data_IF_913612006227
#
_entry.id   IF_913612006227
#
_cell.length_a   1.000
_cell.length_b   1.000
_cell.length_c   1.000
_cell.angle_alpha   90.00
_cell.angle_beta   90.00
_cell.angle_gamma   90.00
#
_symmetry.space_group_name_H-M   'P 1'
#
loop_
_entity.id
_entity.type
_entity.pdbx_description
1 polymer ?
#
# COMPACT_ATOMS: atom_id res chain seq x y z
N UNK A 1 30.80 -4.56 -3.54
CA UNK A 1 30.30 -3.55 -4.01
C UNK A 1 28.44 -4.46 -4.24
N UNK A 2 27.86 -3.75 -3.61
CA UNK A 2 26.50 -3.56 -4.58
C UNK A 2 26.53 -3.90 -6.01
N UNK A 3 25.27 -4.55 -6.22
CA UNK A 3 25.21 -3.86 -8.06
C UNK A 3 24.82 -2.59 -8.55
N UNK A 4 24.69 -1.96 -9.11
CA UNK A 4 24.37 -0.63 -9.41
C UNK A 4 23.33 -1.25 -10.79
N UNK A 5 21.80 -0.23 -10.81
CA UNK A 5 21.15 -0.15 -12.49
C UNK A 5 22.16 0.09 -13.40
N UNK A 6 22.98 1.01 -12.91
CA UNK A 6 23.79 1.62 -14.40
C UNK A 6 24.88 0.41 -14.91
N UNK A 7 25.65 -0.33 -13.87
CA UNK A 7 26.00 -1.44 -14.40
C UNK A 7 25.48 -2.70 -15.06
N UNK A 8 24.16 -2.73 -14.30
CA UNK A 8 23.57 -3.68 -15.66
C UNK A 8 23.12 -3.40 -16.85
N UNK A 9 22.81 -1.72 -16.76
CA UNK A 9 22.28 -1.06 -18.25
C UNK A 9 23.77 -1.17 -19.37
N UNK A 10 24.71 -1.27 -18.94
CA UNK A 10 26.16 -0.68 -19.52
C UNK A 10 26.31 -2.52 -19.85
N UNK A 11 26.12 -3.72 -19.18
CA UNK A 11 26.50 -5.06 -19.33
C UNK A 11 26.19 -5.50 -20.91
N UNK A 12 26.72 -6.64 -21.03
CA UNK A 12 26.54 -8.01 -21.85
C UNK A 12 25.84 -8.20 -21.91
N UNK A 13 24.72 -8.39 -22.60
CA UNK A 13 23.70 -9.16 -22.62
C UNK A 13 24.11 -10.79 -21.68
N UNK A 14 24.85 -11.37 -22.10
CA UNK A 14 25.76 -12.47 -21.23
C UNK A 14 26.05 -11.81 -19.53
N UNK A 15 27.02 -10.75 -19.71
CA UNK A 15 27.09 -10.48 -18.40
C UNK A 15 25.97 -10.10 -17.66
N UNK A 16 24.96 -9.45 -18.18
CA UNK A 16 23.29 -8.71 -17.55
C UNK A 16 22.95 -10.60 -16.61
N UNK A 17 23.41 -11.27 -17.27
CA UNK A 17 22.20 -12.46 -16.61
C UNK A 17 23.48 -13.14 -15.98
N UNK A 18 24.01 -13.10 -16.04
CA UNK A 18 25.42 -13.33 -14.70
C UNK A 18 24.89 -12.67 -13.72
N UNK A 19 25.17 -11.73 -14.25
CA UNK A 19 25.03 -10.64 -12.89
C UNK A 19 23.72 -10.47 -11.77
N UNK A 20 22.87 -11.25 -12.46
CA UNK A 20 21.55 -11.74 -11.76
C UNK A 20 20.52 -12.47 -12.03
N UNK A 21 21.78 -13.70 -11.69
CA UNK A 21 22.08 -15.29 -11.52
C UNK A 21 21.27 -15.33 -10.44
N UNK A 22 20.58 -16.78 -10.33
CA UNK A 22 20.09 -16.96 -8.79
C UNK A 22 18.73 -15.79 -8.70
N UNK A 23 18.54 -14.62 -9.52
CA UNK A 23 17.13 -13.79 -9.07
C UNK A 23 15.72 -15.13 -9.17
N UNK A 24 16.01 -15.82 -10.32
CA UNK A 24 14.60 -17.09 -10.38
C UNK A 24 14.92 -18.62 -10.51
N UNK A 25 14.81 -18.99 -9.79
CA UNK A 25 15.14 -20.36 -9.54
C UNK A 25 15.25 -21.00 -10.29
N UNK A 26 16.82 -21.63 -10.60
CA UNK A 26 16.90 -22.57 -12.27
C UNK A 26 16.29 -21.99 -13.39
N UNK A 27 15.37 -20.60 -13.24
CA UNK A 27 15.27 -20.33 -14.80
C UNK A 27 15.70 -19.30 -15.23
N UNK A 28 17.37 -18.92 -15.39
CA UNK A 28 17.56 -18.05 -16.08
C UNK A 28 17.04 -17.31 -17.43
N UNK A 29 16.40 -17.87 -18.18
CA UNK A 29 15.68 -17.60 -19.26
C UNK A 29 14.60 -16.26 -19.40
N UNK A 30 14.25 -15.98 -17.75
CA UNK A 30 13.17 -14.79 -17.83
C UNK A 30 14.18 -13.40 -17.77
N UNK A 31 15.78 -13.89 -17.16
CA UNK A 31 16.42 -12.79 -17.08
C UNK A 31 17.06 -12.16 -18.82
N UNK A 32 17.36 -12.87 -18.96
CA UNK A 32 17.94 -13.68 -20.54
C UNK A 32 16.94 -12.49 -21.80
N UNK A 33 15.62 -12.99 -21.50
CA UNK A 33 14.66 -12.55 -22.13
C UNK A 33 13.64 -11.13 -21.76
N UNK A 34 14.80 -10.36 -20.70
CA UNK A 34 14.63 -9.17 -20.15
C UNK A 34 15.65 -8.26 -20.38
N UNK A 35 16.49 -9.04 -20.72
CA UNK A 35 18.00 -7.93 -20.78
C UNK A 35 17.91 -7.06 -22.69
N UNK A 36 17.33 -7.64 -23.80
CA UNK A 36 16.87 -6.69 -24.70
C UNK A 36 15.79 -5.50 -24.23
N UNK A 37 15.42 -5.37 -23.18
CA UNK A 37 14.27 -4.22 -22.70
C UNK A 37 15.27 -3.11 -21.91
N UNK A 38 16.65 -3.64 -22.09
CA UNK A 38 17.39 -2.49 -21.71
C UNK A 38 17.81 -1.33 -22.09
N UNK A 39 17.69 0.28 -22.05
CA UNK A 39 18.02 0.65 -20.68
C UNK A 39 17.24 0.60 -19.62
N UNK A 40 17.02 0.12 -18.09
CA UNK A 40 15.92 0.67 -17.70
C UNK A 40 16.51 1.66 -16.86
N UNK A 41 15.40 2.59 -16.43
CA UNK A 41 15.51 3.81 -16.23
C UNK A 41 15.14 3.66 -14.55
N UNK A 42 14.60 2.62 -13.70
CA UNK A 42 14.71 2.34 -12.68
C UNK A 42 14.29 1.00 -12.33
N UNK A 43 14.98 0.74 -11.06
CA UNK A 43 14.78 -0.70 -10.55
C UNK A 43 13.12 -1.25 -10.58
N UNK A 44 12.47 -0.21 -10.41
CA UNK A 44 10.56 -0.64 -10.77
C UNK A 44 10.55 -1.41 -12.23
N UNK A 45 11.18 -0.74 -12.85
CA UNK A 45 10.77 -0.98 -14.26
C UNK A 45 11.66 -2.24 -15.07
N UNK A 46 12.96 -2.82 -14.22
CA UNK A 46 13.48 -3.57 -14.43
C UNK A 46 12.79 -4.80 -13.97
N UNK A 47 12.16 -4.46 -12.91
CA UNK A 47 11.02 -5.54 -11.88
C UNK A 47 10.11 -5.78 -12.76
N UNK A 48 9.06 -4.61 -13.39
CA UNK A 48 8.31 -4.92 -14.26
C UNK A 48 8.56 -5.66 -15.67
N UNK A 49 9.83 -5.41 -16.16
CA UNK A 49 10.07 -6.09 -17.20
C UNK A 49 10.65 -8.00 -16.81
N UNK A 50 10.76 -7.94 -15.86
CA UNK A 50 10.16 -9.54 -15.40
C UNK A 50 8.97 -10.00 -15.53
N UNK A 51 7.93 -8.82 -15.19
CA UNK A 51 6.28 -9.02 -14.72
C UNK A 51 6.20 -9.59 -16.12
N UNK A 52 6.42 -8.58 -17.10
CA UNK A 52 6.05 -8.86 -18.40
C UNK A 52 7.09 -9.87 -19.36
N UNK A 53 7.69 -10.50 -19.36
CA UNK A 53 8.38 -11.90 -19.85
C UNK A 53 7.78 -13.17 -18.92
N UNK A 54 7.22 -12.60 -17.84
CA UNK A 54 6.42 -14.23 -17.26
C UNK A 54 4.83 -14.05 -17.61
N UNK A 55 4.44 -12.85 -17.90
CA UNK A 55 3.00 -12.86 -18.74
C UNK A 55 2.86 -13.35 -20.10
N UNK A 56 3.81 -12.74 -20.82
CA UNK A 56 3.75 -13.32 -22.46
C UNK A 56 4.37 -14.64 -22.11
N UNK A 57 4.92 -15.17 -21.54
CA UNK A 57 5.81 -17.06 -21.42
C UNK A 57 4.59 -17.76 -21.58
N UNK A 58 4.58 -18.91 -22.48
CA UNK A 58 3.60 -19.87 -22.40
C UNK A 58 3.49 -20.51 -21.05
N UNK A 59 2.31 -21.16 -21.06
CA UNK A 59 1.74 -21.74 -20.11
C UNK A 59 2.45 -23.08 -19.53
N UNK A 60 2.87 -23.49 -20.40
CA UNK A 60 4.06 -24.41 -19.81
C UNK A 60 5.22 -23.81 -19.41
N UNK A 61 5.97 -22.56 -20.00
CA UNK A 61 7.32 -22.07 -19.30
C UNK A 61 6.93 -21.72 -18.18
N UNK A 62 5.56 -21.20 -17.84
CA UNK A 62 5.13 -21.02 -16.48
C UNK A 62 5.24 -21.49 -15.24
N UNK A 63 4.47 -23.11 -16.05
CA UNK A 63 4.17 -24.23 -14.92
C UNK A 63 6.11 -24.68 -14.78
N UNK A 64 6.81 -24.43 -15.26
CA UNK A 64 8.29 -25.25 -15.37
C UNK A 64 8.82 -24.56 -14.72
N UNK A 65 8.74 -23.04 -14.30
CA UNK A 65 9.28 -22.14 -13.60
C UNK A 65 8.76 -22.07 -12.35
N UNK A 66 7.52 -22.48 -12.02
CA UNK A 66 6.66 -23.08 -10.81
C UNK A 66 7.32 -24.32 -10.15
N UNK A 67 7.33 -25.27 -10.96
CA UNK A 67 8.43 -26.02 -10.47
C UNK A 67 9.44 -26.72 -10.47
N UNK A 68 10.32 -25.71 -10.85
CA UNK A 68 11.59 -25.32 -10.58
C UNK A 68 11.89 -25.27 -8.97
N UNK A 69 10.95 -24.18 -8.36
CA UNK A 69 11.27 -23.44 -6.92
C UNK A 69 10.78 -25.10 -6.31
N UNK A 70 12.31 -24.84 -5.01
CA UNK A 70 11.84 -25.69 -3.96
C UNK A 70 10.65 -26.03 -3.24
N UNK A 71 10.03 -27.01 -2.84
CA UNK A 71 8.64 -26.83 -1.68
C UNK A 71 9.24 -26.21 -0.95
N UNK A 72 8.26 -26.00 0.18
CA UNK A 72 8.44 -24.64 1.86
C UNK A 72 8.90 -26.22 2.95
N UNK A 73 9.91 -26.45 3.22
CA UNK A 73 10.35 -27.38 4.12
C UNK A 73 10.29 -29.02 3.25
N UNK A 74 10.95 -29.08 1.88
CA UNK A 74 10.98 -29.61 1.20
C UNK A 74 11.82 -30.91 1.35
N UNK A 75 11.69 -31.83 0.29
CA UNK A 75 12.93 -32.95 0.74
C UNK A 75 14.46 -32.41 0.52
N UNK A 76 14.48 -31.10 -0.38
CA UNK A 76 15.60 -30.72 -0.84
C UNK A 76 15.94 -29.94 0.48
N UNK A 77 15.55 -29.54 0.89
CA UNK A 77 16.02 -28.99 1.99
C UNK A 77 16.79 -29.87 3.13
N UNK A 78 16.23 -31.07 3.54
CA UNK A 78 16.52 -32.55 4.10
C UNK A 78 17.98 -32.48 3.33
N UNK A 79 17.98 -32.71 1.69
CA UNK A 79 19.23 -33.19 1.20
C UNK A 79 19.81 -32.14 0.62
N UNK A 80 20.21 -30.87 1.18
CA UNK A 80 21.14 -29.81 1.25
C UNK A 80 20.99 -29.19 -0.31
N UNK A 81 19.79 -29.63 -0.90
CA UNK A 81 19.85 -29.06 -2.80
C UNK A 81 19.51 -28.44 -3.27
N UNK A 82 19.10 -27.24 -2.42
CA UNK A 82 18.83 -25.72 -2.66
C UNK A 82 19.69 -24.98 -3.71
N UNK A 83 19.21 -23.82 -3.65
CA UNK A 83 20.29 -22.53 -4.26
C UNK A 83 20.74 -21.84 -2.76
N UNK A 84 21.56 -20.82 -2.62
CA UNK A 84 22.13 -20.16 -1.67
C UNK A 84 21.21 -19.42 -1.16
N UNK A 85 20.75 -19.31 -2.01
CA UNK A 85 19.02 -17.82 -2.19
C UNK A 85 18.15 -18.38 -1.20
N UNK A 86 17.19 -19.75 -1.69
CA UNK A 86 16.64 -20.25 -1.15
C UNK A 86 16.55 -21.29 0.22
N UNK A 87 18.37 -21.09 0.42
CA UNK A 87 18.35 -21.69 1.16
C UNK A 87 18.71 -20.82 2.71
N UNK A 88 18.84 -19.54 2.18
CA UNK A 88 18.82 -18.57 3.36
C UNK A 88 17.11 -17.95 3.53
N UNK A 89 16.49 -17.71 2.38
CA UNK A 89 15.40 -17.63 2.38
C UNK A 89 14.38 -18.29 3.44
N UNK A 90 14.17 -19.54 3.56
CA UNK A 90 13.47 -20.36 4.13
C UNK A 90 14.13 -21.19 5.87
N UNK A 91 15.17 -20.86 5.80
CA UNK A 91 16.02 -20.48 7.15
C UNK A 91 15.92 -19.47 8.09
N UNK A 92 15.69 -18.42 7.11
CA UNK A 92 15.24 -17.06 8.07
C UNK A 92 13.67 -17.13 8.33
N UNK A 93 12.78 -17.96 7.75
CA UNK A 93 11.70 -18.35 7.96
C UNK A 93 11.56 -19.73 9.20
N UNK A 94 12.64 -19.82 9.57
CA UNK A 94 12.75 -20.73 10.79
C UNK A 94 12.34 -22.27 10.46
N UNK A 95 12.28 -22.53 9.10
CA UNK A 95 11.28 -23.34 8.17
C UNK A 95 12.34 -24.61 8.49
N UNK A 96 13.82 -24.53 8.57
CA UNK A 96 14.63 -25.63 9.07
C UNK A 96 14.60 -25.78 10.41
N UNK A 97 13.93 -25.41 11.56
CA UNK A 97 13.46 -25.61 12.27
C UNK A 97 12.43 -25.62 13.47
N UNK A 98 11.15 -26.36 12.38
CA UNK A 98 10.30 -26.81 12.28
C UNK A 98 9.81 -27.69 13.42
N UNK A 99 9.29 -27.88 14.28
CA UNK A 99 8.82 -29.04 15.47
C UNK A 99 8.18 -30.21 14.40
N UNK A 100 8.41 -31.37 15.16
CA UNK A 100 7.97 -32.12 14.88
C UNK A 100 6.38 -32.44 13.87
N UNK A 101 5.30 -31.72 14.63
CA UNK A 101 4.06 -31.28 14.12
C UNK A 101 3.76 -30.59 13.19
N UNK A 102 4.51 -29.32 13.06
CA UNK A 102 4.49 -28.71 12.15
C UNK A 102 5.50 -28.99 10.83
N UNK A 103 6.44 -29.90 10.56
CA UNK A 103 6.59 -30.76 9.83
C UNK A 103 5.68 -31.43 9.15
N UNK A 104 5.15 -32.79 9.92
CA UNK A 104 4.48 -33.15 9.30
C UNK A 104 2.91 -32.59 9.19
N UNK A 105 2.49 -31.55 9.02
CA UNK A 105 1.75 -30.42 8.91
C UNK A 105 1.91 -29.86 7.49
N UNK A 106 2.81 -29.38 7.20
CA UNK A 106 3.58 -28.62 6.05
C UNK A 106 3.92 -29.80 4.50
N UNK A 107 3.94 -30.99 5.43
CA UNK A 107 4.44 -32.21 4.59
C UNK A 107 2.53 -32.58 3.95
N UNK A 108 1.76 -32.66 4.94
CA UNK A 108 0.21 -33.12 4.55
C UNK A 108 -0.15 -32.21 3.71
N UNK A 109 0.28 -30.51 3.61
CA UNK A 109 -0.21 -29.69 3.22
C UNK A 109 0.54 -29.45 1.61
N UNK A 110 1.86 -30.03 1.42
CA UNK A 110 2.36 -29.80 0.49
C UNK A 110 1.80 -31.25 -0.57
N UNK A 111 1.55 -32.37 -0.07
CA UNK A 111 0.73 -33.19 -0.70
C UNK A 111 -0.37 -33.00 -1.31
N UNK A 112 -1.18 -32.15 -0.56
CA UNK A 112 -2.53 -32.22 -0.80
C UNK A 112 -2.60 -30.83 -1.93
N UNK A 113 -1.91 -30.18 -2.07
CA UNK A 113 -1.09 -29.26 -2.55
C UNK A 113 -0.93 -30.25 -4.22
N UNK A 114 0.36 -30.24 -3.96
CA UNK A 114 1.12 -31.10 -5.06
C UNK A 114 -0.34 -32.08 -6.12
N UNK A 115 -1.15 -33.11 -5.23
CA UNK A 115 -2.22 -33.64 -5.78
C UNK A 115 -2.98 -32.57 -6.48
N UNK A 116 -3.61 -31.15 -6.17
CA UNK A 116 -4.66 -30.44 -6.59
C UNK A 116 -3.83 -29.75 -7.42
N UNK A 117 -2.75 -28.72 -7.56
CA UNK A 117 -2.77 -27.67 -8.30
C UNK A 117 -1.25 -28.74 -9.42
N UNK A 118 -0.22 -29.20 -8.83
CA UNK A 118 0.41 -30.20 -9.87
C UNK A 118 1.54 -29.04 -10.24
N UNK A 119 1.94 -28.30 -8.90
CA UNK A 119 3.14 -27.55 -9.13
C UNK A 119 3.29 -27.09 -7.52
N UNK A 120 4.68 -26.81 -6.74
CA UNK A 120 5.07 -26.60 -5.61
C UNK A 120 3.86 -25.01 -4.97
N UNK A 121 3.35 -25.23 -3.80
CA UNK A 121 3.20 -24.13 -2.86
C UNK A 121 4.42 -22.87 -3.48
N UNK A 122 3.98 -21.59 -3.37
CA UNK A 122 4.89 -20.69 -3.40
C UNK A 122 4.40 -19.62 -2.49
N UNK A 123 5.18 -19.14 -1.73
CA UNK A 123 4.67 -18.10 -1.03
C UNK A 123 6.48 -17.26 -0.59
N UNK A 124 6.35 -15.76 -0.48
CA UNK A 124 7.38 -15.09 -0.18
C UNK A 124 7.18 -15.19 1.61
N UNK A 125 8.60 -16.39 1.69
CA UNK A 125 8.32 -16.31 3.16
C UNK A 125 9.29 -14.99 4.08
N UNK A 126 9.96 -13.94 3.67
CA UNK A 126 10.38 -13.08 3.96
C UNK A 126 8.91 -11.94 4.31
N UNK A 127 8.37 -12.27 3.81
CA UNK A 127 6.67 -11.39 3.94
C UNK A 127 7.09 -9.85 2.91
N UNK A 128 6.00 -9.14 3.09
CA UNK A 128 5.94 -8.06 1.81
C UNK A 128 6.96 -6.85 2.34
N UNK A 129 7.65 -6.89 3.52
CA UNK A 129 8.50 -6.12 3.92
C UNK A 129 10.05 -6.74 3.96
N UNK A 130 10.10 -7.60 3.86
CA UNK A 130 11.73 -8.35 4.24
C UNK A 130 11.89 -8.91 5.49
N UNK A 131 10.92 -8.55 6.63
CA UNK A 131 11.02 -8.87 7.87
C UNK A 131 10.56 -10.52 8.47
N UNK A 132 10.17 -11.64 7.55
CA UNK A 132 9.66 -12.47 7.58
C UNK A 132 8.54 -12.42 7.99
N UNK A 133 7.99 -14.23 7.42
CA UNK A 133 6.49 -14.36 8.05
C UNK A 133 6.78 -15.42 8.88
N UNK A 134 6.00 -15.43 10.22
CA UNK A 134 5.90 -16.61 11.40
C UNK A 134 5.55 -18.03 10.77
N UNK A 135 6.15 -19.17 11.43
CA UNK A 135 5.47 -20.61 10.59
C UNK A 135 3.80 -20.91 10.26
N UNK A 136 3.38 -20.03 11.81
CA UNK A 136 1.83 -20.05 11.68
C UNK A 136 1.39 -19.16 10.82
N UNK A 137 1.72 -18.17 10.53
CA UNK A 137 1.23 -17.48 9.22
C UNK A 137 1.57 -18.06 7.96
N UNK A 138 2.93 -18.63 7.84
CA UNK A 138 3.11 -19.39 6.29
C UNK A 138 1.71 -20.79 6.37
N UNK A 139 1.44 -21.17 7.71
CA UNK A 139 0.89 -22.81 7.46
C UNK A 139 -0.89 -21.88 7.44
N UNK A 140 -0.99 -21.14 7.94
CA UNK A 140 -2.36 -20.33 7.89
C UNK A 140 -2.48 -19.84 6.28
N UNK A 141 -1.88 -19.27 5.77
CA UNK A 141 -1.52 -18.98 4.41
C UNK A 141 -1.94 -20.06 3.37
N UNK A 142 -1.00 -21.00 3.92
CA UNK A 142 -1.35 -22.51 3.07
C UNK A 142 -2.29 -22.96 3.22
N UNK A 143 -2.89 -23.56 3.98
CA UNK A 143 -4.62 -23.61 4.37
C UNK A 143 -5.18 -23.15 4.30
N UNK A 144 -5.33 -21.69 3.90
CA UNK A 144 -6.50 -20.85 2.97
C UNK A 144 -6.25 -21.26 1.33
N UNK A 145 -5.03 -20.65 1.19
CA UNK A 145 -4.82 -20.86 -0.53
C UNK A 145 -5.38 -22.52 -1.11
N UNK A 146 -5.21 -23.37 -0.11
CA UNK A 146 -5.73 -24.52 -0.62
C UNK A 146 -6.96 -24.85 -0.85
N UNK A 147 -7.66 -23.91 -0.75
CA UNK A 147 -9.53 -23.87 -0.77
C UNK A 147 -9.74 -23.27 -2.17
N UNK A 148 -8.59 -21.96 -2.84
CA UNK A 148 -8.77 -21.71 -4.24
C UNK A 148 -9.18 -22.70 -5.36
N UNK A 149 -9.59 -21.97 -6.35
CA UNK A 149 -9.54 -22.41 -7.72
C UNK A 149 -8.37 -22.70 -8.15
N UNK A 150 -7.71 -23.67 -8.93
CA UNK A 150 -6.47 -24.05 -9.31
C UNK A 150 -6.26 -22.80 -10.67
N UNK A 151 -7.24 -21.67 -11.26
CA UNK A 151 -6.56 -21.03 -12.52
C UNK A 151 -6.54 -19.80 -11.88
N UNK A 152 -6.53 -19.68 -10.50
CA UNK A 152 -6.42 -18.45 -9.63
C UNK A 152 -5.44 -18.59 -9.00
N UNK A 153 -4.69 -19.83 -8.19
CA UNK A 153 -3.56 -20.03 -7.62
C UNK A 153 -2.27 -20.09 -8.55
N UNK A 154 -2.31 -20.54 -10.29
CA UNK A 154 -1.09 -20.21 -10.73
C UNK A 154 -0.87 -18.66 -10.62
N UNK A 155 -1.73 -17.94 -11.11
CA UNK A 155 -2.11 -16.42 -10.75
C UNK A 155 -0.92 -16.21 -10.07
N UNK A 156 -1.57 -16.22 -8.47
CA UNK A 156 -1.42 -16.26 -7.14
C UNK A 156 0.18 -16.52 -6.61
N UNK A 157 0.92 -18.08 -7.25
CA UNK A 157 2.05 -18.49 -7.33
C UNK A 157 2.88 -17.56 -7.77
N UNK A 158 2.75 -17.06 -9.59
CA UNK A 158 2.96 -16.16 -9.87
C UNK A 158 3.60 -14.89 -9.68
N UNK A 159 2.45 -14.40 -8.78
CA UNK A 159 2.43 -13.00 -8.11
C UNK A 159 4.01 -12.98 -6.94
N UNK A 160 3.93 -14.59 -6.03
CA UNK A 160 4.64 -14.78 -4.85
C UNK A 160 6.03 -14.41 -5.34
N UNK A 161 6.22 -15.74 -6.72
CA UNK A 161 7.78 -15.62 -7.53
C UNK A 161 8.20 -14.40 -7.85
N UNK A 162 7.64 -13.24 -7.94
CA UNK A 162 7.76 -12.10 -8.36
C UNK A 162 8.15 -11.25 -7.04
N UNK A 163 7.28 -11.37 -5.83
CA UNK A 163 8.20 -11.14 -4.93
C UNK A 163 9.62 -11.30 -4.37
N UNK A 164 9.43 -12.65 -4.62
CA UNK A 164 10.62 -13.48 -4.01
C UNK A 164 11.64 -13.12 -5.06
N UNK A 165 11.68 -12.88 -6.37
CA UNK A 165 12.56 -11.84 -7.10
C UNK A 165 12.81 -10.55 -6.68
N UNK A 166 11.83 -10.10 -6.17
CA UNK A 166 11.73 -8.59 -6.18
C UNK A 166 12.57 -8.22 -4.50
N UNK A 167 12.69 -9.47 -3.88
CA UNK A 167 13.34 -9.39 -2.57
C UNK A 167 14.97 -9.23 -3.12
N UNK A 168 15.05 -10.69 -3.93
CA UNK A 168 16.60 -11.27 -4.19
C UNK A 168 17.25 -9.96 -5.09
N UNK A 169 16.55 -9.00 -6.18
CA UNK A 169 16.76 -7.73 -6.60
C UNK A 169 17.17 -6.85 -5.44
N UNK A 170 16.50 -6.49 -4.70
CA UNK A 170 17.01 -5.43 -3.83
C UNK A 170 18.24 -6.01 -2.69
N UNK A 171 18.33 -7.13 -2.51
CA UNK A 171 19.45 -7.54 -1.82
C UNK A 171 20.39 -7.28 -2.77
N UNK A 172 20.57 -8.22 -4.04
CA UNK A 172 21.51 -7.52 -5.10
C UNK A 172 22.36 -6.42 -5.17
N UNK A 173 21.36 -5.48 -5.34
CA UNK A 173 21.45 -3.96 -5.90
C UNK A 173 21.69 -3.38 -4.35
N UNK A 174 21.33 -3.65 -2.92
CA UNK A 174 21.43 -2.66 -1.70
C UNK A 174 20.48 -2.10 -1.72
N UNK A 175 19.30 -2.29 -2.68
CA UNK A 175 17.85 -1.77 -2.28
C UNK A 175 16.95 -2.01 -0.66
N UNK A 176 16.53 -0.72 -0.21
CA UNK A 176 15.62 -1.06 0.70
C UNK A 176 14.82 0.32 0.19
N UNK A 177 13.43 -0.16 0.14
CA UNK A 177 12.24 0.53 -0.06
C UNK A 177 11.68 1.19 1.36
N UNK A 178 12.52 2.32 1.49
CA UNK A 178 12.28 2.95 2.94
C UNK A 178 11.16 3.47 2.82
N UNK A 179 10.72 4.54 1.82
CA UNK A 179 9.48 5.06 1.98
C UNK A 179 8.31 4.73 1.93
N UNK A 180 8.40 3.56 1.27
CA UNK A 180 7.05 2.39 1.05
C UNK A 180 6.92 1.72 2.38
N UNK A 181 7.60 1.67 3.06
CA UNK A 181 8.33 0.62 4.58
C UNK A 181 7.41 1.88 5.56
N UNK A 182 7.80 3.34 5.19
CA UNK A 182 7.62 4.24 6.56
C UNK A 182 6.15 4.27 6.11
N UNK A 183 5.45 4.64 5.04
CA UNK A 183 3.97 4.69 4.62
C UNK A 183 3.33 3.73 4.98
N UNK A 184 3.33 2.39 5.19
CA UNK A 184 2.76 0.97 5.90
C UNK A 184 2.84 1.45 7.26
N UNK A 185 3.92 1.83 7.73
CA UNK A 185 4.07 2.10 9.38
C UNK A 185 3.45 2.74 9.90
N UNK A 186 3.48 4.31 9.05
CA UNK A 186 2.45 5.23 9.46
C UNK A 186 0.93 5.00 9.25
N UNK A 187 0.62 4.35 7.90
CA UNK A 187 -0.51 3.56 8.40
C UNK A 187 -1.01 2.80 9.08
N UNK A 188 0.01 1.72 9.73
CA UNK A 188 -0.36 0.86 10.86
C UNK A 188 -0.27 1.74 12.22
N UNK A 189 0.38 2.64 12.77
CA UNK A 189 0.29 3.83 13.19
C UNK A 189 -1.01 4.62 13.59
N UNK A 190 -1.28 4.98 12.22
CA UNK A 190 -2.83 5.53 12.14
C UNK A 190 -4.19 4.62 12.83
N UNK A 191 -4.10 3.39 12.30
CA UNK A 191 -5.18 2.49 12.78
C UNK A 191 -5.20 1.80 13.70
N UNK A 192 -4.29 2.45 14.50
CA UNK A 192 -4.12 2.08 15.94
C UNK A 192 -5.42 3.01 16.62
N UNK A 193 -6.06 4.15 16.01
CA UNK A 193 -7.29 4.85 16.49
C UNK A 193 -8.31 4.42 15.71
N UNK A 194 -9.18 3.74 16.88
CA UNK A 194 -10.63 3.08 16.29
C UNK A 194 -11.55 3.28 17.20
N UNK A 195 -12.40 3.19 17.01
CA UNK A 195 -13.97 3.70 17.40
C UNK A 195 -14.61 2.44 18.63
N UNK A 196 -14.35 2.97 19.64
CA UNK A 196 -14.84 1.91 20.98
C UNK A 196 -16.39 1.36 20.38
N UNK A 197 -16.43 -0.30 20.88
CA UNK A 197 -17.32 -0.95 20.24
C UNK A 197 -16.54 -1.94 18.81
N UNK A 198 -15.17 -1.52 18.22
CA UNK A 198 -14.78 -1.83 16.92
C UNK A 198 -13.45 -2.75 17.24
N UNK A 199 -12.61 -1.43 18.18
CA UNK A 199 -11.26 -1.50 18.86
C UNK A 199 -11.12 -2.81 19.60
N UNK A 200 -12.24 -3.12 20.45
CA UNK A 200 -11.52 -4.21 21.31
C UNK A 200 -11.61 -5.85 20.58
N UNK A 201 -12.09 -5.75 19.10
CA UNK A 201 -12.53 -6.93 18.42
C UNK A 201 -11.35 -6.46 16.96
N UNK A 202 -10.45 -5.48 17.44
CA UNK A 202 -9.14 -5.39 16.31
C UNK A 202 -9.65 -4.74 14.77
N UNK A 203 -11.10 -4.37 15.27
CA UNK A 203 -11.56 -3.84 13.94
C UNK A 203 -11.62 -2.30 13.43
N UNK A 204 -11.08 -1.90 12.27
CA UNK A 204 -10.77 0.09 12.35
C UNK A 204 -12.31 0.41 12.19
N UNK A 205 -12.60 1.51 12.63
CA UNK A 205 -13.58 2.31 12.09
C UNK A 205 -13.11 3.50 13.05
N UNK A 206 -13.43 4.24 12.31
CA UNK A 206 -13.00 5.76 12.52
C UNK A 206 -14.06 7.00 11.96
N UNK A 207 -15.21 7.48 12.69
CA UNK A 207 -16.10 8.49 12.45
C UNK A 207 -15.95 9.98 12.49
N UNK A 208 -16.42 10.93 12.12
CA UNK A 208 -16.32 12.05 12.54
C UNK A 208 -16.52 12.63 13.55
N UNK A 209 -15.12 13.27 13.96
CA UNK A 209 -15.33 14.01 15.93
C UNK A 209 -15.67 12.70 16.41
N UNK A 210 -15.76 11.89 16.41
CA UNK A 210 -14.84 10.98 17.91
C UNK A 210 -13.59 10.68 18.17
N UNK A 211 -13.30 10.50 19.44
CA UNK A 211 -12.18 10.33 20.19
C UNK A 211 -10.93 9.92 19.24
N UNK A 212 -11.52 8.96 18.55
CA UNK A 212 -10.61 7.86 17.32
C UNK A 212 -9.79 8.89 16.34
N UNK A 213 -10.66 9.99 15.82
CA UNK A 213 -11.31 10.70 15.13
C UNK A 213 -10.65 11.88 14.73
N UNK A 214 -10.28 12.74 16.30
CA UNK A 214 -9.82 13.97 17.07
C UNK A 214 -8.03 13.21 17.07
N UNK A 215 -7.86 11.81 17.79
CA UNK A 215 -6.84 11.04 17.76
C UNK A 215 -6.00 11.18 16.36
N UNK A 216 -6.44 10.70 15.09
CA UNK A 216 -6.23 10.48 14.03
C UNK A 216 -5.92 11.93 13.42
N UNK A 217 -6.14 12.98 13.61
CA UNK A 217 -5.96 14.31 13.11
C UNK A 217 -4.98 14.97 13.72
N UNK A 218 -5.19 14.72 15.31
CA UNK A 218 -3.42 15.06 15.96
C UNK A 218 -2.62 14.52 15.45
N UNK A 219 -2.43 13.58 14.92
CA UNK A 219 -1.29 12.51 14.54
C UNK A 219 -0.70 13.01 13.86
N UNK A 220 -1.47 13.23 12.06
CA UNK A 220 -1.03 13.70 11.19
C UNK A 220 -1.01 15.20 11.16
N UNK A 221 -1.50 15.93 12.24
CA UNK A 221 -0.57 17.40 12.59
C UNK A 221 0.54 17.34 13.15
N UNK A 222 0.86 16.39 13.95
CA UNK A 222 2.36 15.98 14.16
C UNK A 222 3.24 15.40 13.42
N UNK A 223 2.61 14.95 12.49
CA UNK A 223 3.56 14.26 11.39
C UNK A 223 3.73 15.05 10.16
N UNK A 224 3.04 15.72 9.92
CA UNK A 224 2.96 17.40 9.03
C UNK A 224 4.16 18.28 9.75
N UNK A 225 4.14 18.37 10.88
CA UNK A 225 4.95 19.24 11.76
C UNK A 225 6.46 18.82 11.52
N UNK A 226 6.18 17.23 11.52
CA UNK A 226 7.81 16.48 11.63
C UNK A 226 8.39 16.35 10.18
N UNK A 227 7.40 15.61 9.50
CA UNK A 227 7.96 16.41 7.76
C UNK A 227 8.35 17.49 7.46
N UNK A 228 8.17 18.32 8.10
CA UNK A 228 9.28 20.24 7.38
C UNK A 228 7.85 20.86 6.99
N UNK A 229 6.70 20.82 7.10
CA UNK A 229 5.51 21.20 6.44
C UNK A 229 5.93 23.18 6.90
N UNK A 230 5.56 24.08 6.28
CA UNK A 230 5.73 25.78 7.05
C UNK A 230 4.33 26.35 7.49
N UNK A 231 3.10 25.23 7.34
CA UNK A 231 2.23 25.72 7.99
C UNK A 231 1.15 24.50 8.43
N UNK A 232 0.93 24.51 9.36
CA UNK A 232 0.13 23.11 9.95
C UNK A 232 -1.49 23.61 10.87
N UNK A 233 -2.82 23.25 10.67
CA UNK A 233 -3.95 23.72 11.19
C UNK A 233 -4.90 22.81 11.36
N UNK A 234 -5.89 22.77 11.73
CA UNK A 234 -7.25 22.32 11.79
C UNK A 234 -8.03 23.66 11.12
N UNK A 235 -8.87 23.19 10.44
CA UNK A 235 -10.10 23.86 9.95
C UNK A 235 -11.38 23.88 10.73
N UNK A 236 -12.14 24.91 10.21
CA UNK A 236 -13.40 24.79 11.06
C UNK A 236 -13.89 23.82 10.18
N UNK A 237 -13.76 22.76 9.92
CA UNK A 237 -14.51 21.16 9.65
C UNK A 237 -13.56 20.45 10.28
N UNK A 238 -12.80 20.38 10.68
CA UNK A 238 -11.53 19.54 11.07
C UNK A 238 -10.97 18.72 9.79
N UNK A 239 -10.82 19.25 9.10
CA UNK A 239 -9.73 18.96 8.38
C UNK A 239 -8.45 18.95 8.48
N UNK A 240 -6.93 18.62 8.93
CA UNK A 240 -5.57 18.56 8.88
C UNK A 240 -5.10 19.56 7.49
N UNK A 241 -4.80 20.59 7.90
CA UNK A 241 -4.14 21.10 6.33
C UNK A 241 -3.04 21.52 6.71
N UNK A 242 -2.14 21.24 5.53
CA UNK A 242 -0.59 21.46 5.59
C UNK A 242 -0.08 22.01 4.34
N UNK A 243 0.49 23.13 4.85
CA UNK A 243 1.42 23.66 3.91
C UNK A 243 3.04 23.51 3.60
N UNK A 244 3.50 23.35 2.54
CA UNK A 244 4.58 23.77 1.91
C UNK A 244 4.96 24.81 1.32
N UNK A 245 5.51 25.31 1.45
CA UNK A 245 5.56 26.40 0.35
C UNK A 245 6.51 26.01 -0.44
N UNK A 246 6.36 26.93 -1.50
CA UNK A 246 7.18 27.09 -2.69
C UNK A 246 8.64 28.11 -3.19
N UNK A 247 9.59 28.08 -3.28
CA UNK A 247 10.65 28.96 -3.78
C UNK A 247 10.23 30.33 -3.05
N UNK A 248 9.30 30.80 -3.60
CA UNK A 248 8.32 31.94 -3.25
C UNK A 248 7.37 31.31 -2.33
N UNK A 249 6.48 31.82 -1.06
CA UNK A 249 5.86 31.41 -0.47
C UNK A 249 4.57 32.32 -0.73
N UNK A 250 4.47 33.18 -1.93
CA UNK A 250 3.16 33.71 -2.55
C UNK A 250 2.80 32.69 -4.08
N UNK A 251 3.68 31.95 -4.42
CA UNK A 251 3.40 30.84 -5.63
C UNK A 251 2.28 30.00 -5.15
N UNK A 252 1.49 30.03 -6.37
CA UNK A 252 0.38 28.55 -6.67
C UNK A 252 0.82 27.52 -5.79
N UNK A 253 -0.30 27.18 -5.49
CA UNK A 253 0.01 25.52 -4.84
C UNK A 253 -0.66 24.22 -5.36
N UNK A 254 0.12 23.26 -5.32
CA UNK A 254 -0.60 22.47 -5.82
C UNK A 254 -1.41 21.02 -4.85
N UNK A 255 -2.77 20.91 -4.67
CA UNK A 255 -3.00 20.48 -3.66
C UNK A 255 -3.20 19.07 -3.81
N UNK A 256 -2.96 18.25 -2.90
CA UNK A 256 -3.31 16.70 -2.53
C UNK A 256 -3.75 16.77 -1.32
N UNK A 257 -4.07 15.31 -1.27
CA UNK A 257 -4.98 14.98 0.14
C UNK A 257 -5.64 13.60 -0.15
N UNK A 258 -6.05 13.33 0.78
CA UNK A 258 -7.60 12.50 0.73
C UNK A 258 -7.69 12.73 1.86
N UNK A 259 -8.83 11.62 2.55
CA UNK A 259 -9.95 11.46 3.93
C UNK A 259 -9.15 10.21 4.91
N UNK A 260 -9.57 10.72 6.20
CA UNK A 260 -9.06 10.31 7.42
C UNK A 260 -10.12 8.84 7.96
N UNK A 261 -11.68 9.57 8.18
CA UNK A 261 -12.64 8.46 8.40
C UNK A 261 -12.36 7.18 7.85
N UNK A 262 -13.05 6.54 8.10
CA UNK A 262 -13.10 5.38 7.70
C UNK A 262 -14.75 4.80 7.55
N UNK A 263 -14.99 3.85 7.01
CA UNK A 263 -16.59 2.78 6.87
C UNK A 263 -16.01 1.95 8.22
N UNK A 264 -17.12 1.19 8.87
CA UNK A 264 -17.19 0.45 9.65
C UNK A 264 -16.41 -0.85 9.36
N UNK A 265 -15.21 -1.41 10.01
CA UNK A 265 -14.58 -1.97 10.16
C UNK A 265 -13.60 -1.77 8.77
N UNK A 266 -13.23 -0.89 8.15
CA UNK A 266 -12.31 -0.34 7.54
C UNK A 266 -11.23 -0.83 7.11
N UNK A 267 -10.16 -0.84 5.89
CA UNK A 267 -8.90 -0.78 5.39
C UNK A 267 -8.14 0.05 6.51
N UNK A 268 -6.86 0.17 6.37
CA UNK A 268 -5.97 0.83 6.90
C UNK A 268 -5.55 1.98 5.76
N UNK A 269 -6.31 1.56 4.39
CA UNK A 269 -5.10 2.44 3.11
C UNK A 269 -6.37 3.56 2.51
N UNK A 270 -7.43 3.30 2.62
CA UNK A 270 -8.42 3.61 2.02
C UNK A 270 -8.29 5.32 2.60
N UNK A 271 -8.49 6.12 1.75
CA UNK A 271 -8.21 7.05 1.85
C UNK A 271 -7.03 7.80 2.38
N UNK A 272 -6.06 7.25 3.87
CA UNK A 272 -5.41 7.87 4.42
C UNK A 272 -3.84 7.10 3.50
N UNK A 273 -3.68 6.71 2.55
CA UNK A 273 -2.83 6.38 1.80
C UNK A 273 -2.55 7.67 0.71
N UNK A 274 -3.34 8.11 0.03
CA UNK A 274 -3.35 9.75 -0.32
C UNK A 274 -3.02 10.69 0.71
N UNK A 275 -3.09 10.71 2.08
CA UNK A 275 -2.58 11.83 3.05
C UNK A 275 -1.11 11.71 3.55
N UNK A 276 -0.49 10.36 3.42
CA UNK A 276 0.25 9.83 3.52
C UNK A 276 1.83 9.81 2.67
N UNK A 277 1.26 9.53 1.57
CA UNK A 277 2.26 9.42 0.73
C UNK A 277 2.44 10.90 0.33
N UNK A 278 1.78 11.93 0.00
CA UNK A 278 2.73 13.47 -0.20
C UNK A 278 3.15 13.94 1.19
N UNK A 279 2.72 13.72 2.13
CA UNK A 279 3.80 13.98 3.58
C UNK A 279 4.94 13.42 3.38
N UNK A 280 5.18 11.92 2.89
CA UNK A 280 6.55 11.59 2.48
C UNK A 280 7.54 12.34 1.86
N UNK A 281 6.45 12.80 0.75
CA UNK A 281 6.78 13.57 -0.52
C UNK A 281 7.53 15.08 0.15
N UNK A 282 6.90 15.51 0.81
CA UNK A 282 7.07 17.07 1.55
C UNK A 282 8.32 16.81 2.28
N UNK A 283 8.90 15.85 3.07
CA UNK A 283 9.30 15.08 4.40
C UNK A 283 10.78 14.97 3.41
N UNK A 284 10.74 14.19 2.18
CA UNK A 284 12.02 14.65 1.52
C UNK A 284 12.81 15.71 0.58
N UNK A 285 11.47 15.98 0.62
CA UNK A 285 11.78 17.60 -0.13
C UNK A 285 12.60 18.54 1.18
N UNK A 286 11.57 18.59 1.98
CA UNK A 286 12.14 19.15 3.61
C UNK A 286 13.69 18.88 3.69
N UNK A 287 13.51 17.75 3.81
CA UNK A 287 14.99 16.86 4.23
C UNK A 287 16.32 17.40 3.53
N UNK A 288 15.82 17.55 1.66
CA UNK A 288 17.04 18.22 1.21
C UNK A 288 16.51 19.49 1.21
N UNK A 289 16.49 19.93 1.59
CA UNK A 289 16.29 21.70 1.76
C UNK A 289 15.95 22.20 0.13
N UNK A 290 14.99 21.26 -0.46
CA UNK A 290 14.59 21.63 -2.27
C UNK A 290 13.31 22.67 -1.63
N UNK A 291 12.93 23.48 -2.56
CA UNK A 291 11.92 24.29 -2.40
C UNK A 291 11.07 24.22 -4.38
N UNK A 292 10.02 23.84 -4.06
CA UNK A 292 9.92 23.74 -5.76
C UNK A 292 9.68 25.23 -6.20
N UNK A 293 9.27 25.44 -7.46
CA UNK A 293 8.40 26.49 -8.24
C UNK A 293 7.22 26.84 -7.62
N UNK A 294 6.34 26.04 -7.31
CA UNK A 294 4.96 26.35 -6.26
C UNK A 294 5.01 25.68 -4.84
N UNK A 295 4.11 25.67 -4.45
CA UNK A 295 3.77 24.87 -3.01
C UNK A 295 2.66 24.11 -2.52
N UNK A 296 3.30 23.04 -1.76
CA UNK A 296 2.23 21.90 -1.60
C UNK A 296 1.04 22.07 -0.65
N UNK A 297 -0.11 21.71 -0.87
CA UNK A 297 -0.81 21.43 0.12
C UNK A 297 -1.42 20.27 0.37
N UNK A 298 -1.34 19.95 1.59
CA UNK A 298 -1.71 18.45 1.52
C UNK A 298 -3.18 18.63 2.66
N UNK A 299 -3.86 18.17 2.79
CA UNK A 299 -5.05 17.92 3.04
C UNK A 299 -5.85 16.53 3.56
N UNK A 300 -5.36 16.55 4.75
CA UNK A 300 -6.45 15.36 5.47
C UNK A 300 -7.73 15.62 5.67
N UNK A 301 -8.71 15.48 4.53
CA UNK A 301 -10.24 15.80 4.57
C UNK A 301 -10.74 14.90 5.84
N UNK A 302 -11.19 15.55 7.09
CA UNK A 302 -12.26 15.10 7.97
C UNK A 302 -12.94 14.49 8.03
N UNK A 303 -13.42 13.68 6.17
CA UNK A 303 -14.97 13.28 6.23
C UNK A 303 -15.53 13.03 4.61
N UNK A 304 -15.16 12.12 4.15
CA UNK A 304 -15.65 12.08 2.88
C UNK A 304 -16.89 10.60 3.28
N UNK A 305 -16.64 9.78 3.91
CA UNK A 305 -17.37 8.29 3.93
C UNK A 305 -19.62 8.06 3.78
N UNK A 306 -19.28 9.55 5.13
CA UNK A 306 -21.04 9.70 5.49
C UNK A 306 -21.32 8.64 6.46
N UNK A 307 -20.58 8.21 7.52
CA UNK A 307 -20.65 7.13 8.53
C UNK A 307 -21.56 7.33 9.44
N UNK A 308 -20.73 8.55 10.40
CA UNK A 308 -21.72 9.36 11.64
C UNK A 308 -22.57 10.57 11.09
N UNK A 309 -22.97 11.16 9.97
CA UNK A 309 -23.83 12.09 9.82
C UNK A 309 -24.39 11.54 8.13
N UNK A 310 -25.16 11.90 7.75
CA UNK A 310 -25.64 11.72 6.10
C UNK A 310 -24.70 13.11 5.58
N UNK A 311 -23.81 13.24 5.29
CA UNK A 311 -22.88 14.71 5.30
C UNK A 311 -21.95 14.21 4.03
N UNK A 312 -22.02 13.18 3.41
CA UNK A 312 -20.37 12.61 2.65
C UNK A 312 -19.80 14.07 1.73
N UNK A 313 -18.74 13.78 1.75
CA UNK A 313 -17.73 15.12 1.06
C UNK A 313 -17.79 16.21 2.55
N UNK A 314 -18.08 16.43 3.39
CA UNK A 314 -18.26 17.44 4.66
C UNK A 314 -17.05 18.26 4.10
N UNK A 315 -15.75 17.43 4.30
CA UNK A 315 -14.55 18.40 4.70
C UNK A 315 -14.13 19.60 3.18
N UNK A 316 -14.37 18.24 1.75
CA UNK A 316 -13.97 19.05 0.52
C UNK A 316 -15.52 20.21 0.01
N UNK A 317 -16.53 19.77 0.61
CA UNK A 317 -17.48 20.67 0.30
C UNK A 317 -17.27 22.23 0.99
N UNK A 318 -16.92 22.04 2.38
CA UNK A 318 -16.71 23.87 2.72
C UNK A 318 -14.88 23.97 1.95
N UNK A 319 -14.14 23.49 1.10
CA UNK A 319 -13.34 24.36 0.63
C UNK A 319 -13.93 24.57 -0.98
N UNK A 320 -14.57 23.83 -1.11
CA UNK A 320 -15.22 24.45 -2.72
C UNK A 320 -16.90 25.36 -2.34
N UNK A 321 -16.96 25.56 -1.07
CA UNK A 321 -18.38 26.40 -0.97
C UNK A 321 -19.45 25.44 -0.90
N UNK A 322 -19.58 24.85 -0.67
CA UNK A 322 -20.43 23.78 -0.86
C UNK A 322 -20.43 22.93 0.35
N UNK A 323 -20.57 23.61 1.47
CA UNK A 323 -21.30 22.73 2.48
C UNK A 323 -22.04 23.37 2.92
N UNK A 324 -22.84 22.44 3.28
CA UNK A 324 -24.59 22.56 3.45
C UNK A 324 -24.86 23.04 5.02
N UNK A 325 -25.46 24.01 5.53
CA UNK A 325 -25.72 24.09 7.06
C UNK A 325 -26.54 22.89 7.76
N UNK A 326 -27.44 22.56 6.49
CA UNK A 326 -28.76 21.91 7.31
C UNK A 326 -27.77 20.59 7.64
N UNK A 327 -26.66 20.43 7.51
CA UNK A 327 -26.01 19.07 8.34
C UNK A 327 -25.72 19.69 9.43
N UNK A 328 -25.70 20.72 10.16
CA UNK A 328 -25.00 20.88 11.30
C UNK A 328 -26.72 20.72 11.97
N UNK A 329 -27.43 20.23 11.63
CA UNK A 329 -28.59 20.05 12.76
C UNK A 329 -29.21 18.40 12.36
N UNK A 330 -28.17 17.87 11.65
CA UNK A 330 -28.59 16.33 11.76
C UNK A 330 -27.83 15.51 13.57
N UNK A 331 -28.84 14.72 13.72
CA UNK A 331 -28.39 13.78 14.95
C UNK A 331 -28.05 12.60 14.05
N UNK A 332 -26.46 12.03 15.30
CA UNK A 332 -26.24 10.50 14.85
C UNK A 332 -26.87 9.49 15.71
N UNK A 333 -26.82 8.44 15.67
CA UNK A 333 -27.62 7.20 16.41
C UNK A 333 -27.66 7.72 17.96
N UNK A 334 -26.73 8.30 18.93
CA UNK A 334 -26.77 8.76 20.21
C UNK A 334 -27.68 9.58 20.36
N UNK A 335 -27.94 10.84 19.13
CA UNK A 335 -28.62 11.88 19.73
C UNK A 335 -27.64 13.13 19.53
N UNK A 336 -26.73 12.86 19.15
CA UNK A 336 -25.40 14.05 19.16
C UNK A 336 -25.82 14.92 17.86
N UNK A 337 -26.11 16.35 17.65
CA UNK A 337 -26.23 16.66 16.41
C UNK A 337 -24.65 17.36 16.03
N UNK A 338 -24.55 17.29 14.83
CA UNK A 338 -23.05 17.57 14.17
C UNK A 338 -22.61 19.32 14.49
N UNK A 339 -23.19 19.93 15.00
CA UNK A 339 -23.12 21.18 15.87
C UNK A 339 -22.51 20.90 17.35
N UNK A 340 -23.19 20.32 18.35
CA UNK A 340 -22.51 19.76 19.28
C UNK A 340 -21.08 19.12 19.07
N UNK A 341 -21.05 18.23 18.08
CA UNK A 341 -19.81 17.08 18.15
C UNK A 341 -18.65 18.74 17.62
N UNK A 342 -19.17 19.41 17.00
CA UNK A 342 -18.13 20.22 16.12
C UNK A 342 -17.44 21.20 17.62
N UNK A 343 -18.42 21.72 17.99
CA UNK A 343 -18.24 22.30 19.29
C UNK A 343 -17.64 21.89 20.51
N UNK A 344 -18.00 20.42 20.37
CA UNK A 344 -17.43 19.40 21.41
C UNK A 344 -15.80 19.22 21.05
N UNK A 345 -15.27 19.24 19.99
CA UNK A 345 -13.71 19.07 19.20
C UNK A 345 -13.32 20.65 19.15
N UNK A 346 -14.15 21.46 19.70
CA UNK A 346 -13.47 23.45 19.83
C UNK A 346 -13.39 23.52 18.28
N UNK A 347 -14.60 23.26 17.47
CA UNK A 347 -14.04 23.94 16.03
C UNK A 347 -14.82 25.00 16.06
N UNK A 348 -14.50 26.05 15.22
CA UNK A 348 -15.33 27.66 15.05
C UNK A 348 -16.42 27.14 13.91
N UNK A 349 -17.10 26.88 14.03
CA UNK A 349 -18.31 26.66 12.61
C UNK A 349 -18.76 27.97 11.95
N UNK A 350 -18.84 29.34 12.80
CA UNK A 350 -18.70 30.23 12.28
C UNK A 350 -17.72 30.80 11.08
N UNK A 351 -16.54 29.96 10.86
CA UNK A 351 -15.44 29.97 10.20
C UNK A 351 -15.39 29.21 9.20
N UNK A 352 -16.66 28.44 8.63
CA UNK A 352 -16.84 27.26 7.81
C UNK A 352 -16.37 28.45 6.27
N UNK A 353 -17.41 29.55 6.33
CA UNK A 353 -17.00 30.07 4.78
C UNK A 353 -15.83 30.84 4.42
N UNK A 354 -15.06 30.81 5.35
CA UNK A 354 -13.32 31.20 4.80
C UNK A 354 -12.95 30.07 4.61
N UNK A 355 -13.27 29.13 4.54
CA UNK A 355 -12.41 27.86 4.27
C UNK A 355 -12.68 27.93 2.64
N UNK A 356 -13.16 28.53 1.93
CA UNK A 356 -13.35 28.62 0.43
C UNK A 356 -12.26 28.67 -0.26
N UNK A 357 -11.96 28.37 -0.97
CA UNK A 357 -10.65 28.34 -1.89
C UNK A 357 -10.54 28.99 -2.61
N UNK A 358 -9.75 29.90 -3.25
CA UNK A 358 -9.67 30.60 -4.44
C UNK A 358 -8.85 29.52 -5.45
N UNK A 359 -9.47 29.16 -6.88
CA UNK A 359 -9.03 28.22 -7.84
C UNK A 359 -7.44 28.73 -8.37
N UNK A 360 -7.62 30.34 -8.28
CA UNK A 360 -6.63 30.84 -9.42
C UNK A 360 -5.09 30.90 -8.25
N UNK A 361 -5.73 30.32 -6.96
CA UNK A 361 -4.29 29.89 -6.45
C UNK A 361 -3.83 28.87 -6.87
N UNK A 362 -4.55 27.77 -7.30
CA UNK A 362 -3.95 26.14 -7.30
C UNK A 362 -4.06 25.98 -8.94
N UNK A 363 -2.80 24.86 -8.92
CA UNK A 363 -2.11 24.58 -10.44
C UNK A 363 -3.63 23.05 -10.28
N UNK A 364 -3.72 22.71 -9.28
CA UNK A 364 -5.00 21.43 -9.87
C UNK A 364 -5.12 20.69 -8.09
N UNK A 365 -5.84 19.59 -8.44
CA UNK A 365 -5.95 18.58 -7.06
C UNK A 365 -5.39 17.01 -7.41
N UNK A 366 -4.40 16.70 -6.98
CA UNK A 366 -4.02 15.22 -7.09
C UNK A 366 -4.26 14.22 -5.79
N UNK A 367 -4.76 13.24 -6.21
CA UNK A 367 -4.94 12.31 -5.15
C UNK A 367 -4.56 10.96 -5.52
N UNK A 368 -4.00 10.45 -4.76
CA UNK A 368 -3.12 9.16 -4.63
C UNK A 368 -4.30 8.06 -3.86
N UNK A 369 -4.56 7.05 -4.35
CA UNK A 369 -5.77 5.97 -3.58
C UNK A 369 -5.12 4.74 -4.33
N UNK A 370 -5.86 3.98 -3.11
CA UNK A 370 -6.14 2.19 -3.77
C UNK A 370 -7.03 1.81 -4.72
N UNK A 371 -6.66 1.09 -5.12
CA UNK A 371 -7.95 0.84 -6.44
C UNK A 371 -9.02 0.19 -5.81
N UNK A 372 -9.51 -0.03 -5.09
CA UNK A 372 -10.69 -0.94 -4.50
C UNK A 372 -11.28 -1.56 -4.96
N UNK A 373 -10.82 -2.30 -6.49
CA UNK A 373 -10.68 -3.08 -7.34
C UNK A 373 -9.52 -4.07 -7.43
N UNK A 374 -9.74 -5.13 -8.80
CA UNK A 374 -9.05 -6.12 -8.90
C UNK A 374 -7.87 -5.77 -10.32
N UNK A 375 -8.05 -5.04 -10.55
CA UNK A 375 -8.09 -4.36 -12.21
C UNK A 375 -6.23 -4.69 -12.16
N UNK A 376 -5.99 -3.66 -11.43
CA UNK A 376 -4.10 -3.66 -11.13
C UNK A 376 -3.57 -5.19 -10.82
N UNK A 377 -4.23 -5.59 -9.55
CA UNK A 377 -3.54 -6.78 -9.26
C UNK A 377 -3.86 -7.73 -10.31
N UNK A 378 -4.57 -7.58 -10.82
CA UNK A 378 -5.01 -9.02 -12.38
C UNK A 378 -4.05 -8.80 -13.28
N UNK A 379 -3.69 -7.19 -13.70
CA UNK A 379 -2.87 -6.92 -14.86
C UNK A 379 -1.45 -6.51 -14.00
N UNK A 380 -1.26 -7.25 -12.89
CA UNK A 380 0.29 -7.19 -12.80
C UNK A 380 0.87 -6.10 -12.54
N UNK A 381 0.06 -5.01 -12.91
CA UNK A 381 0.67 -3.50 -12.72
C UNK A 381 0.30 -2.68 -11.37
N UNK A 382 1.86 -1.36 -10.88
CA UNK A 382 1.46 -1.06 -9.43
C UNK A 382 1.21 -0.03 -9.46
N UNK A 383 0.85 0.64 -10.81
CA UNK A 383 0.15 2.00 -10.82
C UNK A 383 -1.25 2.55 -11.78
N UNK A 384 -2.31 2.78 -11.83
CA UNK A 384 -3.09 3.20 -12.51
C UNK A 384 -3.56 4.85 -12.58
N UNK A 385 -3.45 5.27 -14.13
CA UNK A 385 -3.73 6.60 -14.03
C UNK A 385 -5.11 6.65 -14.13
N UNK A 386 -5.81 7.49 -13.11
CA UNK A 386 -7.66 7.40 -12.94
C UNK A 386 -7.88 8.69 -13.88
N UNK A 387 -8.80 8.00 -15.16
CA UNK A 387 -9.28 8.80 -16.04
C UNK A 387 -10.77 9.32 -15.93
N UNK A 388 -11.57 8.76 -15.45
CA UNK A 388 -13.12 8.90 -14.75
C UNK A 388 -13.24 8.34 -13.51
N UNK A 389 -14.32 8.65 -12.38
CA UNK A 389 -15.03 8.07 -11.68
C UNK A 389 -16.81 7.81 -12.13
N UNK A 390 -17.29 6.85 -11.77
CA UNK A 390 -18.52 6.42 -12.09
C UNK A 390 -19.67 7.35 -11.12
N UNK A 391 -20.44 7.42 -12.00
CA UNK A 391 -21.69 8.23 -11.22
C UNK A 391 -22.24 7.59 -10.18
N UNK A 392 -22.53 7.87 -9.03
CA UNK A 392 -23.68 6.57 -8.14
C UNK A 392 -24.25 7.09 -7.19
N UNK A 393 -25.56 6.47 -7.06
CA UNK A 393 -27.14 6.86 -6.67
C UNK A 393 -27.09 5.89 -5.84
N UNK A 394 -27.36 6.47 -4.45
CA UNK A 394 -28.02 5.75 -3.56
C UNK A 394 -29.51 5.96 -2.95
N UNK A 395 -30.93 4.83 -3.13
CA UNK A 395 -31.68 4.77 -2.51
C UNK A 395 -32.18 4.31 -1.39
N UNK A 396 -32.65 4.28 -0.74
CA UNK A 396 -33.85 3.97 0.80
C UNK A 396 -34.79 2.87 0.13
N UNK A 397 -35.00 1.60 0.23
CA UNK A 397 -36.35 0.82 -0.36
C UNK A 397 -36.91 0.62 0.81
N UNK A 398 -38.37 0.28 0.64
CA UNK A 398 -39.20 -0.23 1.69
C UNK A 398 -39.02 -2.10 1.46
N UNK A 399 -39.43 -2.93 2.01
CA UNK A 399 -39.93 -4.32 1.48
C UNK A 399 -41.16 -4.44 1.61
#
# INVERSE_FOLDING_TARGET
MSLTLAALNAASTAEFARLLDGTFEHSPWVVERAAPMRPFASLAQLKLAFVRVLREATHDERLALLRAHPELAGRAMVSNALTAESNDEQSRAGLTACSPEEFATLQRLNAAWNAKFGFPFMLAVRGPRGTGLTRGQIIAEFERRLANPVDHELEECLRQVHRVVEIRLDDKLGHEPTLGNRILDDAAALAVHSDPGFAEHGLLTVTYLTDAHRACARQLEAWMREAGFDEVVHDAVGNVVGVYHGADPASRRLMTGSHYDTVRNGGRFDGRLGILVPIACVRALAKSGRRLPYGIEVVGFAEEEGQRYKATFLGSGALVGRFDPAWLDQADAAGITMRDAMRGAGLAIEDIPALVRDPARYLGFVEVHIEQGPVLAEAGLPLGVVTSINGSLRFVGEA
#
